data_IF_213594102829
#
_entry.id   IF_213594102829
#
_cell.length_a   1.000
_cell.length_b   1.000
_cell.length_c   1.000
_cell.angle_alpha   90.00
_cell.angle_beta   90.00
_cell.angle_gamma   90.00
#
_symmetry.space_group_name_H-M   'P 1'
#
loop_
_entity.id
_entity.type
_entity.pdbx_description
1 polymer ?
#
# COMPACT_ATOMS: atom_id res chain seq x y z
N UNK A 1 22.12 -14.53 -12.96
CA UNK A 1 21.54 -15.13 -11.96
C UNK A 1 20.14 -15.51 -12.41
N UNK A 2 19.95 -16.49 -12.10
CA UNK A 2 18.47 -17.06 -12.43
C UNK A 2 17.64 -16.89 -10.75
N UNK A 3 16.46 -16.57 -11.34
CA UNK A 3 15.70 -16.16 -10.16
C UNK A 3 14.34 -16.79 -10.21
N UNK A 4 13.55 -16.96 -8.89
CA UNK A 4 12.04 -16.20 -9.08
C UNK A 4 11.30 -15.27 -8.73
N UNK A 5 10.27 -14.97 -9.09
CA UNK A 5 9.16 -13.41 -8.56
C UNK A 5 8.43 -13.67 -7.89
N UNK A 6 8.30 -13.66 -6.94
CA UNK A 6 6.35 -13.50 -6.30
C UNK A 6 5.69 -12.36 -6.06
N UNK A 7 4.53 -11.94 -6.65
CA UNK A 7 4.59 -10.39 -6.78
C UNK A 7 2.95 -10.75 -7.11
N UNK A 8 2.00 -9.73 -6.69
CA UNK A 8 0.54 -9.66 -7.35
C UNK A 8 -0.16 -8.06 -8.32
N UNK A 9 0.68 -7.02 -6.74
CA UNK A 9 0.05 -5.35 -7.32
C UNK A 9 1.40 -5.17 -8.13
N UNK A 10 0.34 -3.82 -8.99
CA UNK A 10 1.78 -3.20 -9.37
C UNK A 10 2.88 -2.65 -9.00
N UNK A 11 2.67 -2.68 -7.64
CA UNK A 11 3.90 -2.47 -6.85
C UNK A 11 5.11 -2.95 -7.16
N UNK A 12 4.61 -4.62 -7.16
CA UNK A 12 5.37 -5.81 -7.65
C UNK A 12 5.80 -5.75 -9.19
N UNK A 13 4.51 -5.23 -10.13
CA UNK A 13 4.92 -5.33 -11.44
C UNK A 13 6.07 -4.63 -11.92
N UNK A 14 6.11 -3.60 -11.47
CA UNK A 14 7.37 -2.50 -11.36
C UNK A 14 8.71 -3.21 -11.26
N UNK A 15 8.66 -3.81 -9.86
CA UNK A 15 10.12 -4.30 -9.81
C UNK A 15 10.18 -5.51 -10.50
N UNK A 16 9.32 -6.41 -11.09
CA UNK A 16 9.62 -7.71 -11.93
C UNK A 16 9.85 -6.79 -13.58
N UNK A 17 9.21 -5.79 -13.78
CA UNK A 17 9.53 -5.17 -14.93
C UNK A 17 11.11 -4.73 -15.24
N UNK A 18 11.65 -4.04 -13.94
CA UNK A 18 13.04 -3.58 -13.78
C UNK A 18 14.00 -4.73 -13.64
N UNK A 19 13.19 -5.68 -13.40
CA UNK A 19 14.93 -7.10 -13.55
C UNK A 19 14.72 -8.08 -14.60
N UNK A 20 13.21 -7.45 -15.41
CA UNK A 20 13.54 -8.12 -16.50
C UNK A 20 14.47 -7.48 -17.40
N UNK A 21 14.10 -5.79 -17.74
CA UNK A 21 14.84 -5.07 -18.25
C UNK A 21 16.59 -4.80 -18.17
N UNK A 22 16.87 -5.74 -17.00
CA UNK A 22 18.30 -5.70 -16.04
C UNK A 22 18.77 -6.94 -16.74
N UNK A 23 18.13 -8.06 -17.47
CA UNK A 23 18.66 -9.02 -18.22
C UNK A 23 18.61 -10.27 -16.96
N UNK A 24 18.16 -9.96 -15.59
CA UNK A 24 17.77 -11.16 -15.19
C UNK A 24 17.41 -12.10 -15.73
N UNK A 25 17.21 -13.20 -15.51
CA UNK A 25 16.61 -14.69 -16.34
C UNK A 25 15.69 -15.14 -15.25
N UNK A 26 14.59 -14.81 -15.42
CA UNK A 26 13.11 -15.06 -14.25
C UNK A 26 12.91 -16.41 -14.85
N UNK A 27 12.80 -17.38 -13.95
CA UNK A 27 12.39 -18.66 -14.08
C UNK A 27 11.06 -19.05 -14.00
N UNK A 28 10.40 -18.31 -13.05
CA UNK A 28 8.97 -18.74 -12.82
C UNK A 28 8.99 -17.41 -12.28
N UNK A 29 7.38 -16.93 -12.09
CA UNK A 29 6.60 -16.18 -11.85
C UNK A 29 5.97 -16.52 -10.58
N UNK A 30 5.44 -16.78 -9.71
CA UNK A 30 4.68 -16.72 -8.46
C UNK A 30 3.57 -15.65 -8.49
N UNK A 31 2.27 -15.57 -8.12
CA UNK A 31 1.16 -14.98 -8.40
C UNK A 31 -0.07 -15.24 -7.73
N UNK A 32 -0.87 -14.40 -6.95
CA UNK A 32 -2.03 -14.66 -6.89
C UNK A 32 -3.46 -15.22 -8.35
N UNK A 33 -4.10 -16.19 -7.62
CA UNK A 33 -4.91 -16.38 -8.50
C UNK A 33 -6.15 -15.32 -9.25
N UNK A 34 -6.35 -14.96 -10.52
CA UNK A 34 -7.02 -14.43 -11.12
C UNK A 34 -8.57 -14.05 -9.97
N UNK A 35 -8.67 -12.94 -9.92
CA UNK A 35 -9.83 -12.58 -8.76
C UNK A 35 -11.30 -11.55 -9.78
N UNK A 36 -12.64 -11.65 -9.31
CA UNK A 36 -13.32 -10.81 -9.87
C UNK A 36 -13.31 -9.36 -9.23
N UNK A 37 -13.13 -8.36 -10.44
CA UNK A 37 -12.87 -6.89 -10.96
C UNK A 37 -14.10 -6.47 -11.61
N UNK A 38 -13.91 -5.46 -11.34
CA UNK A 38 -14.90 -3.64 -11.92
C UNK A 38 -16.90 -4.65 -11.75
N UNK A 39 -17.33 -4.10 -12.49
CA UNK A 39 -18.58 -3.86 -12.95
C UNK A 39 -19.02 -5.41 -13.81
N UNK A 40 -19.93 -6.18 -13.31
CA UNK A 40 -19.62 -7.77 -14.30
C UNK A 40 -18.68 -8.90 -13.29
N UNK A 41 -17.95 -8.68 -12.12
CA UNK A 41 -17.17 -9.52 -11.55
C UNK A 41 -16.57 -10.21 -12.84
N UNK A 42 -15.64 -9.83 -13.97
CA UNK A 42 -14.58 -10.98 -14.70
C UNK A 42 -13.72 -10.94 -13.62
N UNK A 43 -13.15 -12.48 -14.20
CA UNK A 43 -12.13 -12.45 -13.51
C UNK A 43 -10.67 -11.29 -14.38
N UNK A 44 -10.07 -11.03 -13.49
CA UNK A 44 -8.99 -10.13 -14.12
C UNK A 44 -7.71 -10.77 -13.56
N UNK A 45 -6.92 -10.99 -14.80
CA UNK A 45 -5.20 -11.02 -14.43
C UNK A 45 -5.04 -10.02 -13.51
N UNK A 46 -3.72 -10.27 -11.99
CA UNK A 46 -3.02 -9.39 -12.08
C UNK A 46 -1.54 -9.03 -12.52
N UNK A 47 -1.51 -7.53 -12.30
CA UNK A 47 -0.79 -6.76 -13.08
C UNK A 47 0.66 -7.87 -13.61
N UNK A 48 1.08 -8.32 -12.52
CA UNK A 48 2.41 -9.36 -12.17
C UNK A 48 2.22 -10.48 -13.66
N UNK A 49 0.66 -11.23 -13.46
CA UNK A 49 0.61 -11.68 -14.37
C UNK A 49 0.80 -11.41 -15.83
N UNK A 50 -0.11 -10.19 -16.20
CA UNK A 50 -0.07 -9.76 -17.63
C UNK A 50 1.50 -9.45 -17.80
N UNK A 51 2.21 -9.14 -17.55
CA UNK A 51 3.68 -8.65 -17.94
C UNK A 51 3.88 -10.12 -17.91
N UNK A 52 4.56 -10.97 -16.67
CA UNK A 52 4.90 -12.26 -17.54
C UNK A 52 4.08 -12.98 -18.35
N UNK A 53 3.05 -13.11 -18.88
CA UNK A 53 2.47 -13.29 -20.10
C UNK A 53 2.91 -12.85 -21.43
N UNK A 54 3.16 -11.57 -21.04
CA UNK A 54 3.54 -11.06 -22.48
C UNK A 54 4.63 -10.80 -22.72
N UNK A 55 5.70 -11.25 -21.94
CA UNK A 55 7.06 -11.99 -22.30
C UNK A 55 7.36 -13.29 -21.91
N UNK A 56 6.39 -13.90 -21.79
CA UNK A 56 6.65 -15.79 -22.01
C UNK A 56 7.41 -16.43 -20.77
N UNK A 57 6.98 -15.44 -19.68
CA UNK A 57 7.65 -16.30 -18.37
C UNK A 57 6.34 -16.74 -17.45
N UNK A 58 7.18 -18.45 -17.46
CA UNK A 58 6.04 -19.29 -16.67
C UNK A 58 5.50 -18.48 -15.51
N UNK A 59 4.23 -18.82 -15.19
CA UNK A 59 3.44 -18.47 -14.52
C UNK A 59 2.96 -19.27 -13.49
N UNK A 60 2.89 -19.93 -12.36
CA UNK A 60 2.28 -20.05 -11.31
C UNK A 60 1.18 -19.48 -10.69
N UNK A 61 -0.04 -20.03 -9.91
CA UNK A 61 -0.84 -19.11 -9.14
C UNK A 61 -1.76 -20.03 -8.37
N UNK A 62 -0.85 -20.45 -7.04
CA UNK A 62 -0.81 -21.64 -6.08
C UNK A 62 -1.99 -20.72 -5.13
N UNK A 63 -3.48 -21.39 -4.73
CA UNK A 63 -3.93 -20.41 -3.56
C UNK A 63 -3.43 -20.84 -2.52
N UNK A 64 -2.40 -21.21 -2.20
CA UNK A 64 -1.79 -21.45 -0.92
C UNK A 64 -0.34 -22.39 -1.35
N UNK A 65 0.58 -22.10 -0.49
CA UNK A 65 1.94 -22.69 -0.34
C UNK A 65 1.93 -23.54 0.44
N UNK A 66 1.00 -23.98 1.56
CA UNK A 66 1.24 -24.43 2.94
C UNK A 66 1.15 -26.42 2.21
N UNK A 67 1.54 -27.52 2.52
CA UNK A 67 1.34 -28.79 1.94
C UNK A 67 0.31 -28.86 2.65
N UNK A 68 0.15 -28.86 4.14
CA UNK A 68 -0.43 -29.53 5.10
C UNK A 68 -1.68 -28.42 5.38
N UNK A 69 -1.62 -27.16 4.56
CA UNK A 69 -2.94 -26.62 4.41
C UNK A 69 -4.53 -26.89 3.80
N UNK A 70 -4.94 -26.18 3.87
CA UNK A 70 -6.77 -25.86 2.52
C UNK A 70 -6.53 -26.93 1.58
N UNK A 71 -5.26 -26.54 0.93
CA UNK A 71 -5.13 -26.69 -0.64
C UNK A 71 -3.63 -27.48 -0.68
N UNK A 72 -3.86 -28.82 -0.86
CA UNK A 72 -2.33 -29.33 -0.63
C UNK A 72 -2.13 -29.48 -2.15
N UNK A 73 -3.16 -29.35 -3.63
CA UNK A 73 -2.31 -30.01 -3.99
C UNK A 73 -1.98 -28.69 -5.07
N UNK A 74 -2.63 -27.85 -4.53
CA UNK A 74 -2.03 -26.88 -5.62
C UNK A 74 -0.33 -26.12 -4.61
N UNK A 75 -0.27 -26.49 -3.32
CA UNK A 75 1.07 -26.45 -2.54
C UNK A 75 2.08 -27.13 -3.21
N UNK A 76 1.88 -28.44 -3.57
CA UNK A 76 2.58 -29.59 -4.33
C UNK A 76 2.56 -29.34 -5.75
N UNK A 77 2.36 -28.74 -6.62
CA UNK A 77 2.47 -28.23 -7.87
C UNK A 77 3.11 -27.20 -7.78
N UNK A 78 2.87 -26.34 -6.84
CA UNK A 78 3.75 -25.01 -6.88
C UNK A 78 5.24 -25.72 -6.31
N UNK A 79 5.60 -26.01 -5.43
CA UNK A 79 6.71 -27.09 -4.83
C UNK A 79 7.46 -27.30 -6.31
N UNK A 80 6.41 -28.31 -7.14
CA UNK A 80 7.25 -28.98 -8.81
C UNK A 80 7.58 -27.94 -9.42
N UNK A 81 6.60 -26.58 -9.76
CA UNK A 81 7.31 -25.55 -10.40
C UNK A 81 8.53 -24.88 -9.71
N UNK A 82 8.39 -24.72 -8.72
CA UNK A 82 9.40 -24.04 -7.89
C UNK A 82 11.31 -24.95 -8.18
N UNK A 83 11.16 -26.39 -7.73
CA UNK A 83 12.24 -27.00 -7.87
C UNK A 83 12.64 -27.16 -9.20
N UNK A 84 11.83 -27.38 -10.47
CA UNK A 84 11.86 -27.35 -11.26
C UNK A 84 12.50 -25.46 -12.39
N UNK A 85 12.46 -24.84 -11.65
CA UNK A 85 13.21 -23.38 -11.96
C UNK A 85 14.58 -23.19 -11.14
N UNK A 86 14.82 -24.12 -10.55
CA UNK A 86 16.50 -24.16 -10.15
C UNK A 86 16.81 -22.33 -9.89
N UNK A 87 15.92 -22.06 -9.35
CA UNK A 87 16.53 -20.08 -9.05
C UNK A 87 17.34 -20.65 -7.85
N UNK A 88 18.51 -19.40 -7.75
CA UNK A 88 20.00 -19.01 -7.13
C UNK A 88 19.04 -17.85 -6.07
N UNK A 89 17.99 -17.59 -6.07
CA UNK A 89 17.33 -16.65 -5.42
C UNK A 89 15.53 -16.36 -5.85
N UNK A 90 14.97 -16.10 -4.71
CA UNK A 90 13.63 -15.70 -4.62
C UNK A 90 13.47 -14.02 -4.23
N UNK A 91 12.87 -13.66 -5.29
CA UNK A 91 12.47 -11.71 -5.02
C UNK A 91 11.00 -11.66 -4.71
N UNK A 92 10.78 -11.51 -3.67
CA UNK A 92 9.57 -11.16 -3.06
C UNK A 92 8.98 -9.28 -3.17
N UNK A 93 7.74 -9.70 -3.65
CA UNK A 93 6.90 -7.87 -3.60
C UNK A 93 5.51 -8.18 -3.53
N UNK A 94 5.05 -7.92 -2.14
CA UNK A 94 3.42 -7.73 -2.01
C UNK A 94 2.78 -8.58 -2.66
N UNK A 95 3.46 -10.15 -2.59
CA UNK A 95 2.51 -11.39 -2.75
C UNK A 95 1.36 -12.16 -2.16
N UNK A 96 1.14 -11.50 -1.03
CA UNK A 96 -0.30 -11.54 -0.06
C UNK A 96 -0.23 -13.22 0.16
N UNK A 97 1.41 -14.11 0.18
CA UNK A 97 0.84 -15.31 0.45
C UNK A 97 1.98 -15.84 1.90
N UNK A 98 1.75 -16.50 2.74
CA UNK A 98 2.96 -16.77 4.01
C UNK A 98 3.62 -17.76 3.04
N UNK A 99 5.04 -17.45 3.31
CA UNK A 99 5.74 -18.49 2.23
C UNK A 99 6.21 -19.61 3.51
N UNK A 100 6.10 -20.63 3.64
CA UNK A 100 6.26 -21.76 4.61
C UNK A 100 7.88 -22.27 4.37
N UNK A 101 8.26 -22.72 5.70
CA UNK A 101 9.83 -22.69 5.61
C UNK A 101 10.87 -23.25 4.34
N UNK A 102 9.77 -24.62 3.76
CA UNK A 102 10.43 -24.91 2.78
C UNK A 102 10.73 -24.30 1.43
N UNK A 103 9.70 -23.25 1.49
CA UNK A 103 10.25 -22.23 0.44
C UNK A 103 11.07 -21.38 0.46
N UNK A 104 11.25 -20.97 2.03
CA UNK A 104 12.52 -20.16 2.09
C UNK A 104 13.42 -20.44 2.11
N UNK A 105 13.93 -21.64 2.67
CA UNK A 105 15.13 -22.57 1.93
C UNK A 105 15.57 -23.11 0.80
N UNK A 106 14.55 -23.31 0.29
CA UNK A 106 14.62 -23.65 -1.28
C UNK A 106 15.72 -23.28 -2.49
N UNK A 107 15.89 -21.62 -2.48
CA UNK A 107 17.06 -20.94 -3.09
C UNK A 107 18.13 -20.58 -2.80
N UNK A 108 19.46 -21.04 -3.26
CA UNK A 108 20.21 -21.20 -2.31
C UNK A 108 20.62 -19.75 -1.97
N UNK A 109 20.33 -18.90 -1.94
CA UNK A 109 20.27 -17.34 -1.30
C UNK A 109 19.03 -16.88 -0.88
N UNK A 110 18.08 -17.90 -0.46
CA UNK A 110 17.18 -17.39 0.06
C UNK A 110 15.97 -16.27 -0.04
N UNK A 111 14.99 -15.40 -0.12
CA UNK A 111 13.95 -15.36 -0.43
C UNK A 111 14.34 -13.62 -0.17
N UNK A 112 14.71 -12.58 -0.89
CA UNK A 112 14.73 -11.22 -0.97
C UNK A 112 13.20 -10.89 -1.33
N UNK A 113 13.05 -9.78 0.02
CA UNK A 113 11.41 -8.70 -0.39
C UNK A 113 12.20 -7.13 -0.33
N UNK A 114 11.12 -7.03 -0.81
CA UNK A 114 11.04 -5.72 -1.23
C UNK A 114 10.19 -5.13 -0.39
N UNK A 115 10.41 -4.42 0.62
CA UNK A 115 9.63 -3.70 2.20
C UNK A 115 9.52 -2.69 1.60
N UNK A 116 8.24 -2.06 1.72
CA UNK A 116 7.94 -0.73 1.35
C UNK A 116 7.66 0.23 3.14
N UNK A 117 9.02 0.24 3.64
CA UNK A 117 9.03 1.04 4.98
C UNK A 117 10.95 0.99 5.32
N UNK A 118 11.20 1.72 6.06
CA UNK A 118 12.46 1.91 6.30
C UNK A 118 12.82 0.72 8.07
N UNK A 119 12.63 -0.61 8.05
CA UNK A 119 12.54 -1.37 9.03
C UNK A 119 13.54 -1.22 10.04
N UNK A 120 13.22 -1.41 10.95
CA UNK A 120 12.24 -2.14 11.53
C UNK A 120 11.18 -1.46 12.09
N UNK A 121 10.53 -0.01 10.93
CA UNK A 121 9.30 0.48 11.62
C UNK A 121 8.65 0.28 10.58
N UNK A 122 7.51 -0.29 10.65
CA UNK A 122 6.00 -0.58 9.86
C UNK A 122 6.29 -1.96 9.11
N UNK A 123 6.92 -3.04 10.12
CA UNK A 123 6.26 -4.41 9.46
C UNK A 123 5.15 -4.35 9.12
N UNK A 124 4.80 -5.46 8.05
CA UNK A 124 3.32 -6.06 8.16
C UNK A 124 2.81 -5.37 6.69
N UNK A 125 1.33 -5.18 6.08
CA UNK A 125 0.32 -5.16 5.57
C UNK A 125 0.95 -3.84 4.66
N UNK A 126 0.90 -2.62 5.05
CA UNK A 126 0.11 -1.54 4.75
C UNK A 126 1.17 -0.14 5.60
N UNK A 127 2.40 -0.90 5.12
CA UNK A 127 3.46 0.39 5.43
C UNK A 127 3.80 1.62 4.76
N UNK A 128 2.84 1.91 4.01
CA UNK A 128 3.14 2.71 2.88
C UNK A 128 1.99 4.23 3.58
N UNK A 129 0.43 3.53 3.66
CA UNK A 129 -0.74 4.23 4.37
C UNK A 129 -0.58 4.49 6.13
N UNK A 130 0.04 3.41 6.81
CA UNK A 130 0.87 3.97 8.10
C UNK A 130 1.87 4.87 8.18
N UNK A 131 2.55 4.95 7.53
CA UNK A 131 3.57 5.91 7.49
C UNK A 131 3.09 7.54 7.31
N UNK A 132 2.30 7.57 6.34
CA UNK A 132 1.12 8.92 6.24
C UNK A 132 0.66 8.89 7.48
N UNK A 133 -0.05 8.02 7.70
CA UNK A 133 -1.26 8.67 9.00
C UNK A 133 -0.81 8.77 10.02
N UNK A 134 0.23 7.82 10.10
CA UNK A 134 1.40 8.39 11.43
C UNK A 134 1.86 10.25 11.42
N UNK A 135 2.10 10.55 10.49
CA UNK A 135 2.58 12.15 9.42
C UNK A 135 4.03 11.58 9.97
N UNK A 136 4.86 10.25 9.46
CA UNK A 136 5.88 10.41 9.64
C UNK A 136 6.43 11.17 8.57
N UNK A 137 7.81 11.95 8.65
CA UNK A 137 8.38 12.68 7.68
C UNK A 137 8.80 12.01 6.53
N UNK A 138 9.66 10.92 6.54
CA UNK A 138 9.74 10.09 5.65
C UNK A 138 9.74 8.70 6.06
N UNK A 139 9.64 8.05 4.24
CA UNK A 139 9.58 6.58 4.10
C UNK A 139 10.48 6.13 3.39
N UNK A 140 10.44 4.84 2.93
CA UNK A 140 11.47 4.37 1.77
C UNK A 140 11.49 2.76 1.63
N UNK A 141 12.67 1.83 0.96
CA UNK A 141 12.66 0.76 1.07
C UNK A 141 13.54 0.62 1.61
N UNK A 142 13.26 -0.84 2.10
CA UNK A 142 14.03 -2.28 2.59
C UNK A 142 13.96 -3.32 1.96
N UNK A 143 15.20 -3.56 1.31
CA UNK A 143 15.52 -5.06 0.55
C UNK A 143 15.77 -5.97 1.85
N UNK A 144 15.21 -6.91 2.37
CA UNK A 144 15.61 -7.66 3.45
C UNK A 144 15.54 -9.26 3.12
N UNK A 145 16.55 -9.59 3.50
CA UNK A 145 16.42 -10.94 3.72
C UNK A 145 14.98 -11.96 4.45
N UNK A 146 14.18 -12.97 3.52
CA UNK A 146 12.94 -13.45 4.63
C UNK A 146 13.36 -14.53 5.51
N UNK A 147 12.78 -14.46 6.53
CA UNK A 147 13.19 -15.09 7.58
C UNK A 147 11.54 -15.84 7.75
N UNK A 148 10.88 -16.59 8.82
CA UNK A 148 10.18 -17.47 8.77
C UNK A 148 9.24 -16.42 10.13
N UNK A 149 9.48 -14.93 10.38
CA UNK A 149 9.04 -13.89 11.21
C UNK A 149 8.62 -13.30 10.12
N UNK A 150 7.44 -12.08 10.20
CA UNK A 150 6.79 -10.60 10.07
C UNK A 150 7.72 -9.47 9.72
N UNK A 151 8.41 -9.67 8.49
CA UNK A 151 9.24 -8.81 7.95
C UNK A 151 10.64 -8.74 9.17
N UNK A 152 10.71 -9.92 9.81
CA UNK A 152 11.96 -9.81 10.81
C UNK A 152 13.47 -10.16 10.53
N UNK A 153 13.58 -10.68 9.15
CA UNK A 153 15.17 -11.10 8.74
C UNK A 153 15.92 -9.62 8.32
N UNK A 154 17.19 -9.57 7.96
CA UNK A 154 18.04 -8.70 7.83
C UNK A 154 18.50 -8.08 6.97
N UNK A 155 18.23 -6.57 7.21
CA UNK A 155 18.60 -5.68 6.02
C UNK A 155 19.51 -5.73 5.10
N UNK A 156 19.43 -5.89 3.69
CA UNK A 156 20.42 -5.99 2.61
C UNK A 156 20.85 -4.72 2.29
N UNK A 157 19.65 -3.70 1.56
CA UNK A 157 19.59 -2.17 1.99
C UNK A 157 18.65 -1.24 2.30
N UNK A 158 18.83 -0.31 2.01
CA UNK A 158 17.77 0.58 2.58
C UNK A 158 18.09 1.94 1.84
N UNK A 159 16.73 2.53 1.85
CA UNK A 159 16.83 3.60 1.30
C UNK A 159 16.16 4.85 1.26
N UNK A 160 15.95 6.02 2.01
CA UNK A 160 14.98 7.09 2.02
C UNK A 160 14.45 7.98 1.67
N UNK A 161 13.31 8.06 1.17
CA UNK A 161 12.63 9.23 0.11
C UNK A 161 11.88 9.76 1.15
N UNK A 162 11.28 11.29 1.27
CA UNK A 162 10.48 12.28 2.09
C UNK A 162 9.02 11.88 1.79
N UNK A 163 8.46 11.99 2.57
CA UNK A 163 6.82 12.23 2.90
C UNK A 163 6.22 13.30 2.47
N UNK A 164 5.86 14.02 1.45
CA UNK A 164 5.70 15.34 1.50
C UNK A 164 4.25 15.72 1.69
N UNK A 165 3.70 17.07 2.35
CA UNK A 165 2.34 16.95 2.72
C UNK A 165 1.25 17.34 1.46
N UNK A 166 1.90 16.72 -0.19
CA UNK A 166 1.17 16.66 -0.74
C UNK A 166 1.09 15.18 -1.13
N UNK A 167 1.68 14.19 -0.29
CA UNK A 167 1.51 12.85 -1.04
C UNK A 167 0.36 12.37 -0.50
N UNK A 168 -0.29 11.45 -1.17
CA UNK A 168 -0.96 10.74 -1.08
C UNK A 168 -0.34 9.11 -1.13
N UNK A 169 -1.09 8.09 -0.21
CA UNK A 169 -0.71 6.74 -0.58
C UNK A 169 -0.52 6.16 -2.50
N UNK A 170 -1.08 6.67 -2.89
CA UNK A 170 -0.75 6.42 -4.18
C UNK A 170 0.31 6.76 -4.90
N UNK A 171 0.58 8.65 -4.63
CA UNK A 171 2.11 8.60 -4.99
C UNK A 171 3.14 8.42 -4.33
N UNK A 172 3.37 8.50 -3.16
CA UNK A 172 4.24 7.61 -2.33
C UNK A 172 4.44 6.27 -2.72
N UNK A 173 2.74 5.27 -3.03
CA UNK A 173 3.24 4.04 -3.82
C UNK A 173 3.85 4.15 -5.04
N UNK A 174 4.26 4.80 -5.72
CA UNK A 174 4.75 4.95 -7.30
C UNK A 174 6.11 4.99 -6.73
N UNK A 175 6.57 6.44 -6.20
CA UNK A 175 7.80 6.70 -5.92
C UNK A 175 8.59 5.40 -5.40
N UNK A 176 8.25 4.67 -4.31
CA UNK A 176 8.27 3.59 -3.94
C UNK A 176 8.64 2.59 -4.74
N UNK A 177 7.87 2.05 -5.38
CA UNK A 177 7.41 1.21 -6.15
C UNK A 177 8.84 1.32 -7.30
N UNK A 178 9.38 2.81 -7.90
CA UNK A 178 10.61 2.72 -8.72
C UNK A 178 11.69 2.18 -8.00
N UNK A 179 11.56 3.39 -6.73
CA UNK A 179 12.38 2.59 -5.53
C UNK A 179 12.93 1.69 -5.39
N UNK A 180 12.37 0.90 -5.24
CA UNK A 180 12.61 -0.88 -4.83
C UNK A 180 12.77 -1.53 -5.78
N UNK A 181 12.16 -1.24 -7.37
CA UNK A 181 12.79 -2.07 -8.50
C UNK A 181 13.92 -1.59 -8.52
N UNK A 182 14.92 -0.44 -8.83
CA UNK A 182 16.01 -0.22 -8.70
C UNK A 182 17.00 -0.75 -7.40
N UNK A 183 16.32 -1.33 -6.27
CA UNK A 183 17.21 -1.24 -5.08
C UNK A 183 17.39 -2.91 -5.09
N UNK A 184 16.40 -3.47 -5.80
CA UNK A 184 16.23 -4.87 -5.85
C UNK A 184 17.53 -5.67 -7.06
N UNK A 185 17.73 -4.79 -7.95
CA UNK A 185 18.55 -4.71 -9.04
C UNK A 185 19.97 -4.87 -8.36
N UNK A 186 20.19 -3.65 -7.78
CA UNK A 186 21.34 -3.35 -7.02
C UNK A 186 21.70 -4.66 -6.09
N UNK A 187 20.65 -5.23 -5.08
CA UNK A 187 21.27 -6.35 -4.24
C UNK A 187 21.23 -7.40 -4.61
N UNK A 188 20.79 -7.99 -5.89
CA UNK A 188 21.25 -8.78 -6.66
C UNK A 188 22.35 -8.90 -7.04
N UNK A 189 22.83 -7.82 -7.97
CA UNK A 189 24.07 -7.38 -8.00
C UNK A 189 25.38 -7.82 -7.13
N UNK A 190 25.14 -7.47 -5.96
CA UNK A 190 25.84 -7.56 -4.87
C UNK A 190 25.94 -8.96 -4.45
N UNK A 191 24.32 -9.42 -4.60
CA UNK A 191 24.51 -11.01 -4.08
C UNK A 191 25.56 -12.22 -5.03
N UNK A 192 25.26 -11.40 -6.48
CA UNK A 192 25.98 -12.03 -7.58
C UNK A 192 27.46 -12.49 -7.37
N UNK A 193 27.17 -11.28 -6.65
CA UNK A 193 29.11 -10.76 -6.21
C UNK A 193 30.22 -11.46 -5.14
N UNK A 194 28.91 -12.16 -4.17
CA UNK A 194 28.85 -12.37 -3.07
C UNK A 194 29.68 -11.27 -2.14
N UNK A 195 29.30 -9.71 -2.16
CA UNK A 195 29.20 -8.70 -1.47
C UNK A 195 28.11 -7.92 -0.63
N UNK A 196 27.49 -8.77 -0.55
CA UNK A 196 26.46 -8.30 0.29
C UNK A 196 26.88 -8.37 1.78
N UNK A 197 26.11 -7.30 2.94
CA UNK A 197 26.16 -7.54 4.26
C UNK A 197 24.70 -7.24 4.67
N UNK A 198 24.75 -8.32 5.02
CA UNK A 198 23.37 -8.65 5.94
C UNK A 198 23.66 -7.81 7.32
N UNK A 199 22.38 -6.78 7.85
CA UNK A 199 22.44 -5.79 8.97
C UNK A 199 21.65 -6.29 9.55
N UNK A 200 21.63 -6.91 11.32
CA UNK A 200 20.15 -7.20 11.76
C UNK A 200 19.78 -6.12 12.20
N UNK A 201 18.31 -6.21 11.97
CA UNK A 201 17.33 -5.31 12.49
C UNK A 201 17.37 -4.83 13.83
N UNK A 202 17.43 -3.39 14.04
CA UNK A 202 17.66 -3.03 15.70
C UNK A 202 16.17 -3.54 16.37
N UNK A 203 16.52 -3.96 17.91
CA UNK A 203 14.95 -4.23 18.58
C UNK A 203 14.60 -3.15 18.81
N UNK A 204 15.13 -1.66 19.03
CA UNK A 204 14.45 -0.44 18.91
C UNK A 204 13.72 0.00 17.76
N UNK A 205 12.59 0.93 17.58
CA UNK A 205 11.83 1.39 16.73
C UNK A 205 10.99 0.35 15.95
N UNK A 206 10.66 -0.91 16.45
CA UNK A 206 9.74 -1.61 16.26
C UNK A 206 8.59 -1.48 15.99
N UNK A 207 7.77 -1.22 15.02
CA UNK A 207 6.35 -0.68 14.72
C UNK A 207 5.46 -1.69 13.73
N UNK A 208 3.87 -1.77 13.82
CA UNK A 208 3.37 -2.67 12.77
C UNK A 208 2.55 -2.33 12.13
N UNK A 209 2.62 -2.04 10.74
CA UNK A 209 1.74 -1.75 9.77
C UNK A 209 0.77 -2.81 9.60
N UNK A 210 -0.28 -2.72 10.41
CA UNK A 210 -1.86 -3.44 9.99
C UNK A 210 -2.51 -3.15 8.64
N UNK A 211 -3.01 -4.48 8.11
CA UNK A 211 -3.76 -3.99 6.81
C UNK A 211 -4.56 -3.37 7.07
N UNK A 212 -4.64 -2.62 6.33
CA UNK A 212 -6.33 -1.21 6.18
C UNK A 212 -7.62 -2.09 6.18
N UNK A 213 -8.46 -1.60 6.88
CA UNK A 213 -9.61 -1.76 6.85
C UNK A 213 -10.57 -0.96 6.40
N UNK A 214 -11.65 -1.10 6.13
CA UNK A 214 -12.71 -0.82 4.95
C UNK A 214 -13.55 0.28 6.15
N UNK A 215 -14.24 -0.10 7.27
CA UNK A 215 -14.31 0.77 8.65
C UNK A 215 -13.30 1.92 9.26
N UNK A 216 -11.85 1.87 8.78
CA UNK A 216 -10.80 2.82 9.25
C UNK A 216 -11.16 4.04 8.49
N UNK A 217 -12.33 3.54 7.52
CA UNK A 217 -12.12 4.90 6.49
C UNK A 217 -13.27 5.93 6.86
N UNK A 218 -14.22 5.52 8.04
CA UNK A 218 -14.82 6.69 8.72
C UNK A 218 -14.00 7.90 9.32
N UNK A 219 -14.15 9.07 8.84
CA UNK A 219 -14.08 10.55 9.90
C UNK A 219 -14.75 10.59 10.94
N UNK A 220 -13.67 10.48 11.95
CA UNK A 220 -13.67 11.01 13.11
C UNK A 220 -13.33 11.87 13.77
N UNK A 221 -14.58 12.71 13.26
CA UNK A 221 -14.06 14.69 13.60
C UNK A 221 -14.00 15.01 15.07
N UNK A 222 -13.73 14.65 15.74
CA UNK A 222 -13.77 14.82 17.03
C UNK A 222 -11.80 14.92 17.28
N UNK A 223 -11.33 14.20 15.98
CA UNK A 223 -9.72 14.36 15.92
C UNK A 223 -9.19 15.65 15.20
N UNK A 224 -8.13 16.09 15.98
CA UNK A 224 -7.63 17.05 15.16
C UNK A 224 -7.52 17.49 13.41
N UNK A 225 -7.57 18.45 13.42
CA UNK A 225 -7.47 18.75 11.74
C UNK A 225 -6.39 17.94 11.37
N UNK A 226 -5.12 18.38 11.78
CA UNK A 226 -3.93 17.48 10.83
C UNK A 226 -3.97 16.40 10.98
N UNK A 227 -4.16 15.37 11.95
CA UNK A 227 -4.82 13.59 12.05
C UNK A 227 -6.18 13.52 10.87
N UNK A 228 -7.18 14.27 10.74
CA UNK A 228 -8.03 14.15 9.86
C UNK A 228 -7.01 14.22 8.24
N UNK A 229 -6.36 15.35 7.95
CA UNK A 229 -6.09 15.60 6.47
C UNK A 229 -5.03 14.30 6.41
N UNK A 230 -3.54 13.98 7.51
CA UNK A 230 -2.78 12.68 7.14
C UNK A 230 -3.70 11.72 6.81
N UNK A 231 -4.91 11.05 7.60
CA UNK A 231 -5.87 9.93 7.23
C UNK A 231 -6.37 10.48 5.83
N UNK A 232 -7.08 11.50 5.71
CA UNK A 232 -7.49 11.43 4.19
C UNK A 232 -6.71 11.54 2.85
N UNK A 233 -5.26 12.09 2.99
CA UNK A 233 -4.10 11.39 2.05
C UNK A 233 -3.44 9.73 2.25
N UNK A 234 -3.50 9.66 3.16
CA UNK A 234 -2.75 8.17 3.64
C UNK A 234 -4.48 7.01 2.87
N UNK A 235 -5.60 7.52 3.02
CA UNK A 235 -6.96 6.67 2.28
C UNK A 235 -6.90 6.57 0.92
N UNK A 236 -6.48 7.45 0.19
CA UNK A 236 -6.48 8.09 -1.07
C UNK A 236 -5.10 7.19 -1.91
N UNK A 237 -6.15 6.08 -2.43
CA UNK A 237 -7.02 5.80 -3.09
C UNK A 237 -8.02 4.72 -2.77
N UNK A 238 -7.61 4.30 -2.02
CA UNK A 238 -8.08 2.93 -0.72
C UNK A 238 -7.66 3.31 0.91
N UNK A 239 -8.93 2.91 1.28
CA UNK A 239 -10.45 3.06 1.19
C UNK A 239 -11.09 4.46 1.07
N UNK A 240 -10.23 5.19 0.49
CA UNK A 240 -11.12 6.50 0.92
C UNK A 240 -11.66 7.12 1.89
N UNK A 241 -10.89 8.30 2.26
CA UNK A 241 -11.53 8.61 3.78
C UNK A 241 -13.46 8.73 3.74
N UNK A 242 -14.31 8.97 4.99
CA UNK A 242 -15.67 8.85 4.06
C UNK A 242 -16.53 9.63 5.72
N UNK A 243 -17.28 10.26 5.39
CA UNK A 243 -18.15 10.80 6.11
C UNK A 243 -19.64 10.58 5.69
N UNK A 244 -20.50 10.84 6.52
CA UNK A 244 -21.89 11.64 6.25
C UNK A 244 -22.37 12.66 6.15
N UNK A 245 -23.06 13.48 5.08
CA UNK A 245 -23.90 14.77 4.85
C UNK A 245 -25.34 14.38 4.91
N UNK A 246 -26.18 14.59 6.06
CA UNK A 246 -27.46 14.04 5.99
C UNK A 246 -27.10 12.57 5.94
N UNK A 247 -28.30 11.79 5.22
CA UNK A 247 -28.66 10.54 4.97
C UNK A 247 -27.53 9.89 3.73
N UNK A 248 -26.32 11.01 3.43
CA UNK A 248 -25.39 10.91 1.95
C UNK A 248 -24.04 10.53 2.42
N UNK A 249 -23.37 9.59 1.72
CA UNK A 249 -21.87 9.09 2.11
C UNK A 249 -21.30 9.94 1.62
N UNK A 250 -20.38 10.68 1.56
CA UNK A 250 -19.40 11.30 1.28
C UNK A 250 -18.03 10.84 1.60
N UNK A 251 -17.22 10.81 -0.08
CA UNK A 251 -15.89 10.78 0.52
C UNK A 251 -15.21 12.09 0.12
N UNK A 252 -14.08 11.86 1.24
CA UNK A 252 -13.10 13.28 1.02
C UNK A 252 -11.93 12.72 0.59
N UNK A 253 -11.49 13.54 -0.64
CA UNK A 253 -10.01 13.32 -1.06
C UNK A 253 -9.04 14.24 -1.20
N UNK A 254 -9.25 15.16 -1.26
CA UNK A 254 -8.33 16.48 -0.71
C UNK A 254 -8.71 17.42 0.51
N UNK A 255 -7.78 17.72 1.52
CA UNK A 255 -7.63 18.72 2.14
C UNK A 255 -6.57 19.08 2.28
N UNK A 256 -6.72 20.74 3.24
CA UNK A 256 -5.43 21.22 4.26
C UNK A 256 -6.20 21.61 5.73
N UNK A 257 -4.93 21.81 6.20
CA UNK A 257 -5.83 22.10 7.73
C UNK A 257 -5.55 23.69 6.95
N UNK A 258 -6.87 24.30 7.68
CA UNK A 258 -6.86 25.71 7.53
C UNK A 258 -6.32 26.74 8.66
N UNK A 259 -5.72 27.88 8.71
CA UNK A 259 -4.76 29.05 9.64
C UNK A 259 -6.32 29.49 9.86
N UNK A 260 -7.51 29.27 10.28
CA UNK A 260 -8.97 30.00 10.59
C UNK A 260 -8.53 29.11 12.28
N UNK A 261 -9.14 30.14 12.84
CA UNK A 261 -9.45 29.64 14.19
C UNK A 261 -10.70 29.09 14.39
N UNK A 262 -10.92 27.52 15.27
CA UNK A 262 -12.19 27.07 15.17
C UNK A 262 -13.00 28.11 16.02
N UNK A 263 -13.65 28.71 15.70
CA UNK A 263 -14.94 29.17 16.93
C UNK A 263 -15.02 28.73 18.10
N UNK A 264 -15.68 29.25 19.35
CA UNK A 264 -15.64 29.01 20.22
C UNK A 264 -17.71 28.69 20.27
N UNK A 265 -17.46 26.99 20.78
CA UNK A 265 -18.80 26.75 20.67
C UNK A 265 -19.23 25.44 18.89
N UNK A 266 -18.72 25.95 18.34
CA UNK A 266 -18.56 25.30 17.35
C UNK A 266 -18.53 23.71 17.22
N UNK A 267 -19.38 22.61 16.99
CA UNK A 267 -19.49 21.49 16.97
C UNK A 267 -18.30 20.56 15.78
N UNK A 268 -17.94 19.77 16.76
CA UNK A 268 -17.35 18.70 15.34
C UNK A 268 -18.18 18.25 13.83
N UNK A 269 -17.18 18.49 13.08
CA UNK A 269 -18.11 17.91 11.82
C UNK A 269 -18.67 19.20 11.23
N UNK A 270 -19.03 20.38 11.84
CA UNK A 270 -19.87 21.23 11.42
C UNK A 270 -19.03 22.76 10.29
N UNK A 271 -20.04 22.86 9.54
CA UNK A 271 -19.18 23.22 8.21
C UNK A 271 -19.54 24.82 8.48
N UNK A 272 -18.42 25.82 8.79
CA UNK A 272 -17.82 27.01 9.03
C UNK A 272 -18.38 27.98 8.32
N UNK A 273 -17.83 27.33 7.02
CA UNK A 273 -17.84 28.43 5.61
C UNK A 273 -17.49 27.85 4.70
N UNK A 274 -18.39 28.23 3.40
CA UNK A 274 -17.92 27.76 2.03
C UNK A 274 -17.96 28.87 1.30
N UNK A 275 -16.50 28.82 0.50
CA UNK A 275 -15.96 29.49 -0.09
C UNK A 275 -15.56 29.13 -1.23
N UNK A 276 -14.50 29.98 -2.47
CA UNK A 276 -13.94 29.49 -3.47
C UNK A 276 -13.03 28.10 -2.94
N UNK A 277 -12.01 28.55 -1.94
CA UNK A 277 -11.33 27.94 -1.44
C UNK A 277 -11.60 26.16 -1.24
N UNK A 278 -12.50 26.30 -0.47
CA UNK A 278 -13.51 24.86 0.01
C UNK A 278 -14.50 25.10 1.09
N UNK A 279 -15.05 24.11 1.76
CA UNK A 279 -16.16 23.77 2.61
C UNK A 279 -14.75 23.60 3.78
N UNK A 280 -15.03 24.30 4.66
CA UNK A 280 -14.17 24.72 6.06
C UNK A 280 -14.76 24.22 7.09
N UNK A 281 -14.55 22.94 7.62
CA UNK A 281 -15.11 22.16 8.65
C UNK A 281 -14.61 21.91 9.86
N UNK A 282 -15.32 22.46 11.43
CA UNK A 282 -14.97 22.14 12.19
C UNK A 282 -14.12 20.98 13.33
N UNK A 283 -12.83 20.46 13.35
CA UNK A 283 -12.38 19.11 14.33
C UNK A 283 -12.12 19.58 15.07
N UNK A 284 -12.04 18.51 16.40
CA UNK A 284 -11.80 18.58 17.48
C UNK A 284 -10.65 19.67 18.21
N UNK A 285 -10.15 20.07 17.35
CA UNK A 285 -8.62 20.90 17.24
C UNK A 285 -8.71 21.39 15.84
N UNK A 286 -8.37 22.99 15.49
CA UNK A 286 -8.74 23.24 14.40
C UNK A 286 -9.72 23.02 13.15
N UNK A 287 -9.85 23.78 12.06
CA UNK A 287 -10.49 23.85 10.68
C UNK A 287 -9.88 22.79 9.98
N UNK A 288 -10.64 22.28 9.15
CA UNK A 288 -10.32 21.19 7.96
C UNK A 288 -11.33 21.95 6.82
N UNK A 289 -9.81 22.25 5.88
CA UNK A 289 -10.81 22.94 4.21
C UNK A 289 -10.45 21.89 3.71
N UNK A 290 -11.87 21.11 3.19
CA UNK A 290 -11.97 20.44 2.13
C UNK A 290 -12.09 20.46 0.68
N UNK A 291 -11.07 20.30 0.09
CA UNK A 291 -10.88 20.99 -1.23
C UNK A 291 -11.56 19.97 -2.69
N UNK A 292 -11.39 18.58 -2.43
CA UNK A 292 -12.14 17.65 -3.11
C UNK A 292 -12.79 16.60 -2.99
N UNK A 293 -14.22 16.41 -3.42
CA UNK A 293 -15.56 15.30 -2.36
C UNK A 293 -15.93 14.80 -3.70
N UNK A 294 -16.76 13.74 -3.19
CA UNK A 294 -17.03 12.84 -4.44
C UNK A 294 -18.55 12.20 -3.51
N UNK A 295 -19.61 12.33 -4.25
CA UNK A 295 -20.86 11.24 -3.93
C UNK A 295 -20.76 9.70 -3.93
N UNK A 296 -21.85 9.33 -3.20
CA UNK A 296 -21.48 7.73 -3.68
C UNK A 296 -21.73 7.44 -5.23
N UNK A 297 -21.20 6.70 -6.00
CA UNK A 297 -21.47 6.50 -7.15
C UNK A 297 -20.99 7.64 -8.20
N UNK A 298 -20.44 8.33 -8.12
CA UNK A 298 -20.40 10.09 -8.75
C UNK A 298 -18.84 9.83 -9.06
N UNK A 299 -18.72 11.24 -9.64
CA UNK A 299 -16.83 11.61 -9.91
C UNK A 299 -16.37 12.20 -8.77
N UNK A 300 -15.36 12.07 -8.56
CA UNK A 300 -14.57 13.24 -7.61
C UNK A 300 -14.38 14.79 -8.46
N UNK A 301 -14.63 15.50 -7.24
CA UNK A 301 -15.20 17.08 -8.01
C UNK A 301 -14.39 18.29 -6.96
N UNK A 302 -13.91 19.36 -7.50
CA UNK A 302 -13.78 20.25 -6.61
C UNK A 302 -14.76 20.81 -5.86
N UNK A 303 -14.72 21.17 -4.62
CA UNK A 303 -15.36 21.74 -3.51
C UNK A 303 -16.53 22.52 -4.53
N UNK A 304 -15.85 23.45 -5.34
CA UNK A 304 -16.76 24.76 -5.87
C UNK A 304 -17.73 23.86 -6.71
N UNK A 305 -17.28 22.80 -7.32
CA UNK A 305 -18.41 21.77 -8.42
C UNK A 305 -19.23 21.12 -7.35
N UNK A 306 -18.63 20.80 -5.94
CA UNK A 306 -19.50 19.84 -5.35
C UNK A 306 -20.66 20.62 -4.97
N UNK A 307 -20.50 21.63 -4.44
CA UNK A 307 -21.39 22.63 -3.47
C UNK A 307 -22.41 22.73 -4.65
N UNK A 308 -22.11 23.59 -6.05
CA UNK A 308 -23.47 23.72 -6.98
C UNK A 308 -24.34 22.80 -7.06
N UNK A 309 -24.14 21.02 -6.99
CA UNK A 309 -24.51 20.38 -7.34
C UNK A 309 -25.33 19.45 -6.28
N UNK A 310 -25.06 20.12 -5.15
CA UNK A 310 -25.53 19.37 -3.79
C UNK A 310 -25.02 21.00 -2.24
N UNK A 311 -26.16 20.48 -2.01
CA UNK A 311 -26.55 21.49 -0.57
C UNK A 311 -25.49 21.24 0.47
N UNK A 312 -24.59 22.16 0.57
CA UNK A 312 -23.60 22.13 1.51
C UNK A 312 -23.75 23.79 2.37
N UNK A 313 -24.11 23.97 3.13
CA UNK A 313 -24.04 25.39 3.63
C UNK A 313 -23.37 25.93 4.91
N UNK A 314 -23.02 26.62 5.35
CA UNK A 314 -22.80 26.94 7.29
C UNK A 314 -23.97 26.56 7.64
N UNK A 315 -23.48 25.51 8.97
CA UNK A 315 -24.05 25.16 9.97
C UNK A 315 -24.67 23.70 9.62
N UNK A 316 -24.25 23.33 8.46
CA UNK A 316 -24.32 21.82 8.05
C UNK A 316 -23.63 20.95 8.67
N UNK A 317 -23.45 19.70 9.37
CA UNK A 317 -22.89 18.90 9.76
C UNK A 317 -22.51 17.62 8.97
N UNK A 318 -20.80 17.41 9.06
CA UNK A 318 -20.79 16.13 8.93
C UNK A 318 -20.72 14.94 10.07
N UNK A 319 -21.03 14.21 9.72
CA UNK A 319 -21.12 12.87 10.25
C UNK A 319 -20.35 11.80 10.58
N UNK A 320 -19.91 10.95 11.39
CA UNK A 320 -19.59 9.63 10.71
C UNK A 320 -20.72 8.92 10.25
N UNK A 321 -20.56 8.29 9.16
CA UNK A 321 -22.02 7.20 8.73
C UNK A 321 -22.29 6.26 9.72
N UNK A 322 -23.24 6.19 9.41
CA UNK A 322 -24.21 4.83 10.52
C UNK A 322 -23.10 3.97 10.02
N UNK A 323 -22.95 2.80 10.94
CA UNK A 323 -22.39 1.98 10.47
C UNK A 323 -23.42 0.73 10.36
N UNK A 324 -23.23 0.38 9.02
CA UNK A 324 -23.96 -0.76 8.28
C UNK A 324 -23.90 -1.97 8.98
#
# INVERSE_FOLDING_TARGET
>A
MRIIFAGTPDFARVALERLHASGFDIALVLTQPDRPAGRGLKLKASPVKQFAQAHGIPVAQPRSLRLDGKYPEDAAAARDALLAARAEVMVVAAYGLILPQWVLDLPARGCFNIHASLLPRWRGAAPIHRAIEAGDAESGITIMQMDAGLDTGDMLFMHTTPITARDTTATLHDRLADLGGKLIVLALNEAAADRLRPVRQPAEGVSYAHKIEKAESLVDWSQPASVIERRIRAFDPFPGASASLGDEAIKLWKSHVDGMNRPAGAVDGEVLLVNDEGVHVACGDGVLCLTELQRAGAKRLSAAEFVRGFPVGQGTRFAAPATA
#
